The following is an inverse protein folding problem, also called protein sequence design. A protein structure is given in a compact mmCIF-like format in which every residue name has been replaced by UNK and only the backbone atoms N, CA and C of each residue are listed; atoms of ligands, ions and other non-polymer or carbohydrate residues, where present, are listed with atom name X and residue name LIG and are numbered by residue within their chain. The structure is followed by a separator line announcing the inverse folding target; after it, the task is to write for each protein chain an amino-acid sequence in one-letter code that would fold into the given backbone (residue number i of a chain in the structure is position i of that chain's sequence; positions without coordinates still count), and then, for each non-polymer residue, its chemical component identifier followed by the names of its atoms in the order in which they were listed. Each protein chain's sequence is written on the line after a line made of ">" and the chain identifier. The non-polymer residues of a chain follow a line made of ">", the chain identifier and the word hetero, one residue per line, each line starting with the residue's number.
data_IF_054005527058
#
_entry.id   IF_054005527058
#
_cell.length_a   1.000
_cell.length_b   1.000
_cell.length_c   1.000
_cell.angle_alpha   90.00
_cell.angle_beta   90.00
_cell.angle_gamma   90.00
#
_symmetry.space_group_name_H-M   'P 1'
#
loop_
_entity.id
_entity.type
_entity.pdbx_description
1 polymer ?
#
# COMPACT_ATOMS: atom_id res chain seq x y z
N UNK A 1 6.29 9.88 -1.14
CA UNK A 1 5.49 9.70 -2.86
C UNK A 1 5.31 11.13 -3.05
N UNK A 2 6.38 11.19 -4.33
CA UNK A 2 6.95 12.59 -4.73
C UNK A 2 5.54 13.59 -4.64
N UNK A 3 5.15 14.56 -4.14
CA UNK A 3 3.82 15.29 -4.24
C UNK A 3 3.53 15.24 -5.83
N UNK A 4 4.46 15.75 -6.57
CA UNK A 4 4.01 16.00 -8.28
C UNK A 4 3.66 15.12 -9.38
N UNK A 5 3.83 13.23 -8.71
CA UNK A 5 3.64 12.45 -9.51
C UNK A 5 2.28 12.22 -8.76
N UNK A 6 1.97 12.05 -7.69
CA UNK A 6 0.20 11.92 -7.28
C UNK A 6 -0.43 13.06 -7.82
N UNK A 7 0.07 14.14 -8.27
CA UNK A 7 -0.54 15.18 -8.54
C UNK A 7 -0.71 15.20 -10.05
N UNK A 8 0.15 14.58 -10.74
CA UNK A 8 0.08 14.58 -12.20
C UNK A 8 -0.99 13.32 -12.60
N UNK A 9 -1.28 12.14 -11.91
CA UNK A 9 -1.70 10.93 -11.73
C UNK A 9 -3.38 11.59 -11.51
N UNK A 10 -3.84 12.00 -10.68
CA UNK A 10 -4.81 12.40 -10.79
C UNK A 10 -5.38 13.81 -11.48
N UNK A 11 -4.40 14.46 -11.99
CA UNK A 11 -4.92 15.36 -13.61
C UNK A 11 -4.99 14.09 -14.78
N UNK A 12 -4.29 12.63 -14.82
CA UNK A 12 -4.28 12.09 -15.96
C UNK A 12 -5.61 11.07 -15.92
N UNK A 13 -6.35 10.54 -14.52
CA UNK A 13 -7.11 10.05 -14.29
C UNK A 13 -8.22 11.39 -14.47
N UNK A 14 -8.39 12.56 -14.52
CA UNK A 14 -9.52 13.42 -14.60
C UNK A 14 -9.03 14.08 -15.46
N UNK A 15 -8.22 14.17 -17.02
CA UNK A 15 -8.73 14.03 -18.33
C UNK A 15 -9.01 12.43 -19.21
N UNK A 16 -8.81 11.69 -18.77
CA UNK A 16 -9.34 10.54 -19.14
C UNK A 16 -10.81 10.60 -19.16
N UNK A 17 -11.16 11.06 -17.51
CA UNK A 17 -13.05 11.05 -17.40
C UNK A 17 -13.47 12.62 -18.35
N UNK A 18 -12.64 13.39 -18.28
CA UNK A 18 -12.96 14.69 -18.89
C UNK A 18 -11.94 15.43 -19.56
N UNK A 19 -11.94 15.00 -21.45
CA UNK A 19 -10.88 15.53 -21.89
C UNK A 19 -10.60 17.16 -21.98
N UNK A 20 -11.70 17.32 -21.68
CA UNK A 20 -11.82 19.51 -21.80
C UNK A 20 -12.10 19.55 -20.72
N UNK A 21 -11.46 19.10 -19.10
CA UNK A 21 -11.43 19.54 -18.13
C UNK A 21 -11.05 21.13 -17.49
N UNK A 22 -11.57 21.93 -17.08
CA UNK A 22 -10.62 23.15 -16.57
C UNK A 22 -9.36 22.73 -15.49
N UNK A 23 -9.04 23.99 -15.41
CA UNK A 23 -7.96 24.38 -14.29
C UNK A 23 -8.84 24.29 -13.11
N UNK A 24 -9.96 25.01 -12.37
CA UNK A 24 -10.78 24.56 -11.52
C UNK A 24 -11.12 22.73 -11.32
N UNK A 25 -11.59 22.35 -12.43
CA UNK A 25 -11.86 20.94 -12.03
C UNK A 25 -10.34 19.90 -11.67
N UNK A 26 -9.49 20.24 -12.25
CA UNK A 26 -8.47 19.83 -12.31
C UNK A 26 -8.19 19.58 -10.91
N UNK A 27 -8.06 21.00 -10.20
CA UNK A 27 -8.05 21.34 -8.81
C UNK A 27 -8.39 21.31 -7.72
N UNK A 28 -10.29 20.88 -8.09
CA UNK A 28 -10.76 20.01 -7.07
C UNK A 28 -11.17 18.66 -7.19
N UNK A 29 -10.56 18.08 -8.29
CA UNK A 29 -9.79 16.27 -8.50
C UNK A 29 -8.57 16.75 -7.07
N UNK A 30 -7.78 16.89 -7.58
CA UNK A 30 -6.53 17.02 -6.88
C UNK A 30 -6.18 17.53 -5.58
N UNK A 31 -7.34 18.19 -4.63
CA UNK A 31 -7.81 18.44 -3.57
C UNK A 31 -6.77 19.61 -2.91
N UNK A 32 -6.38 20.54 -4.11
CA UNK A 32 -5.86 21.85 -4.49
C UNK A 32 -6.42 22.84 -4.42
N UNK A 33 -5.64 24.20 -4.47
CA UNK A 33 -6.11 25.68 -4.63
C UNK A 33 -6.11 25.99 -6.08
N UNK A 34 -7.12 26.69 -6.80
CA UNK A 34 -6.58 27.03 -8.22
C UNK A 34 -5.16 27.58 -8.52
N UNK A 35 -4.75 28.51 -7.90
CA UNK A 35 -3.66 28.93 -7.81
C UNK A 35 -2.30 27.57 -7.42
N UNK A 36 -2.46 27.29 -6.82
CA UNK A 36 -1.65 25.72 -6.82
C UNK A 36 -1.35 25.00 -7.70
N UNK A 37 -2.85 24.97 -8.43
CA UNK A 37 -3.04 23.77 -9.81
C UNK A 37 -2.14 24.49 -10.46
N UNK A 38 -2.49 25.82 -10.92
CA UNK A 38 -1.80 26.84 -12.10
C UNK A 38 -0.36 26.54 -12.13
N UNK A 39 0.71 26.22 -10.99
CA UNK A 39 1.66 26.59 -10.86
C UNK A 39 2.15 24.82 -11.32
N UNK A 40 1.56 23.79 -10.30
CA UNK A 40 1.60 22.68 -10.89
C UNK A 40 1.89 22.77 -12.30
N UNK A 41 0.41 22.99 -13.08
CA UNK A 41 0.18 22.77 -14.70
C UNK A 41 1.53 23.72 -15.27
N UNK A 42 2.01 24.60 -15.13
CA UNK A 42 2.83 25.47 -15.80
C UNK A 42 4.40 24.77 -15.09
N UNK A 43 4.81 24.40 -14.41
CA UNK A 43 5.92 23.57 -14.26
C UNK A 43 5.85 21.90 -14.78
N UNK A 44 4.69 21.20 -15.10
CA UNK A 44 4.65 20.41 -15.39
C UNK A 44 4.38 20.09 -17.19
N UNK A 45 4.54 21.65 -17.64
CA UNK A 45 4.15 21.80 -19.05
C UNK A 45 6.11 22.28 -19.27
N UNK A 46 6.44 23.17 -18.60
CA UNK A 46 8.24 23.09 -18.16
C UNK A 46 8.70 21.80 -18.65
N UNK A 47 8.06 20.85 -17.69
CA UNK A 47 8.57 19.38 -17.80
C UNK A 47 8.36 18.48 -19.16
N UNK A 48 7.84 19.23 -20.01
CA UNK A 48 7.18 17.99 -20.98
C UNK A 48 6.67 17.37 -20.71
N UNK A 49 5.55 17.24 -19.41
CA UNK A 49 4.72 16.22 -18.88
C UNK A 49 3.20 16.39 -19.43
N UNK A 50 3.15 17.39 -19.74
CA UNK A 50 1.75 18.04 -19.87
C UNK A 50 1.71 18.84 -21.29
N UNK A 51 1.09 18.72 -22.03
CA UNK A 51 1.12 20.15 -23.38
C UNK A 51 -0.10 20.34 -23.27
N UNK A 52 -0.22 21.78 -23.65
CA UNK A 52 -1.18 22.77 -23.59
C UNK A 52 -1.59 22.75 -25.04
N UNK A 53 -2.80 22.86 -25.65
CA UNK A 53 -3.71 23.29 -27.28
C UNK A 53 -4.83 24.13 -26.75
N UNK A 54 -5.04 25.26 -27.27
CA UNK A 54 -5.60 26.04 -27.57
C UNK A 54 -6.99 25.17 -28.48
N UNK A 55 -7.71 25.23 -27.74
CA UNK A 55 -9.22 24.66 -27.91
C UNK A 55 -10.02 25.64 -29.43
N UNK A 56 -9.91 27.12 -28.16
CA UNK A 56 -10.34 28.25 -29.60
C UNK A 56 -9.49 29.81 -28.16
N UNK A 57 -10.33 30.83 -28.59
CA UNK A 57 -9.54 31.80 -28.10
C UNK A 57 -9.52 32.12 -27.07
N UNK A 58 -10.71 31.52 -25.79
CA UNK A 58 -10.94 31.13 -24.56
C UNK A 58 -10.70 29.97 -23.72
N UNK A 59 -10.47 29.29 -24.64
CA UNK A 59 -10.61 27.99 -23.39
C UNK A 59 -9.01 27.21 -24.14
N UNK A 60 -8.34 26.63 -23.18
CA UNK A 60 -7.22 26.03 -23.10
C UNK A 60 -7.59 24.08 -22.59
N UNK A 61 -6.67 23.68 -23.60
CA UNK A 61 -7.17 22.08 -23.37
C UNK A 61 -4.96 21.71 -22.88
N UNK A 62 -6.14 20.50 -22.01
CA UNK A 62 -4.66 20.05 -21.26
C UNK A 62 -4.47 18.48 -21.61
N UNK A 63 -3.48 18.28 -22.24
CA UNK A 63 -3.43 16.56 -22.75
C UNK A 63 -1.62 16.38 -21.85
N UNK A 64 -1.49 14.93 -21.64
CA UNK A 64 -0.77 14.21 -20.78
C UNK A 64 -0.09 13.65 -22.43
N UNK A 65 1.59 14.00 -21.76
CA UNK A 65 2.71 13.62 -23.20
C UNK A 65 2.91 12.16 -23.26
N UNK A 66 3.56 11.95 -24.05
CA UNK A 66 4.28 10.25 -23.78
C UNK A 66 5.48 10.69 -22.97
N UNK A 67 5.82 11.51 -22.62
CA UNK A 67 6.80 11.66 -21.36
C UNK A 67 6.35 11.65 -20.52
N UNK A 68 5.12 12.24 -20.02
CA UNK A 68 4.23 12.21 -18.72
C UNK A 68 3.86 11.04 -18.59
N UNK A 69 3.38 10.11 -19.08
CA UNK A 69 2.81 8.58 -19.24
C UNK A 69 4.43 7.93 -18.75
N UNK A 70 5.48 8.23 -19.40
CA UNK A 70 6.68 7.48 -19.17
C UNK A 70 7.30 7.71 -17.55
N UNK A 71 6.55 8.91 -17.08
CA UNK A 71 7.01 9.16 -15.68
C UNK A 71 6.18 8.85 -14.66
N UNK A 72 4.93 8.47 -15.11
CA UNK A 72 4.08 7.69 -14.26
C UNK A 72 4.33 6.34 -14.50
N UNK A 73 4.66 5.46 -15.44
CA UNK A 73 4.68 4.40 -15.70
C UNK A 73 6.22 4.69 -14.87
N UNK A 74 7.67 4.67 -14.80
CA UNK A 74 8.85 4.26 -14.30
C UNK A 74 8.34 4.49 -12.45
N UNK A 75 7.30 5.34 -12.48
CA UNK A 75 7.44 5.74 -10.74
C UNK A 75 6.48 4.61 -10.64
N UNK A 76 4.90 3.85 -11.38
CA UNK A 76 4.75 2.82 -10.48
C UNK A 76 5.11 1.57 -10.87
N UNK A 77 6.38 1.40 -11.76
CA UNK A 77 7.45 0.28 -11.62
C UNK A 77 7.91 0.13 -10.17
N UNK A 78 8.61 1.32 -10.30
CA UNK A 78 9.43 1.61 -8.78
C UNK A 78 8.68 1.31 -7.27
N UNK A 79 7.79 1.89 -7.36
CA UNK A 79 6.90 1.52 -6.29
C UNK A 79 6.40 -0.08 -5.99
N UNK A 80 5.79 -0.71 -7.15
CA UNK A 80 5.16 -1.84 -7.08
C UNK A 80 7.02 -2.55 -7.40
N UNK A 81 8.14 -2.42 -7.41
CA UNK A 81 9.60 -3.56 -7.26
C UNK A 81 9.37 -3.23 -5.70
N UNK A 82 9.57 -1.83 -5.04
CA UNK A 82 9.85 -1.58 -3.57
C UNK A 82 8.77 -2.47 -2.78
N UNK A 83 7.74 -2.49 -3.12
CA UNK A 83 6.37 -3.37 -2.53
C UNK A 83 6.44 -5.02 -2.55
N UNK A 84 7.22 -5.08 -3.48
CA UNK A 84 7.85 -6.78 -3.74
C UNK A 84 8.88 -7.25 -2.94
N UNK A 85 10.02 -6.37 -3.23
CA UNK A 85 10.70 -6.29 -1.97
C UNK A 85 10.38 -6.37 -0.49
N UNK A 86 9.80 -5.55 -0.59
CA UNK A 86 9.57 -5.60 1.02
C UNK A 86 8.58 -6.42 1.16
N UNK A 87 7.39 -7.01 0.74
CA UNK A 87 6.70 -8.72 0.92
C UNK A 87 7.47 -10.07 0.62
N UNK A 88 8.96 -9.75 0.43
CA UNK A 88 9.60 -10.71 0.33
C UNK A 88 10.52 -10.78 1.56
N UNK A 89 10.53 -9.52 2.32
CA UNK A 89 11.48 -9.82 3.44
C UNK A 89 10.44 -9.72 4.38
N UNK A 90 9.33 -9.38 4.30
CA UNK A 90 8.24 -9.97 5.25
C UNK A 90 8.00 -11.49 5.25
N UNK A 91 7.79 -12.46 4.02
CA UNK A 91 7.95 -13.37 3.92
C UNK A 91 9.21 -14.59 4.79
N UNK A 92 10.22 -13.97 4.32
CA UNK A 92 11.41 -14.75 4.39
C UNK A 92 11.35 -14.43 6.85
N UNK A 93 11.07 -13.24 7.17
CA UNK A 93 10.92 -13.22 9.03
C UNK A 93 10.17 -14.12 9.27
N UNK A 94 8.86 -14.20 7.98
CA UNK A 94 7.82 -15.04 8.86
C UNK A 94 7.65 -16.63 8.87
N UNK A 95 8.29 -17.04 7.70
CA UNK A 95 8.86 -18.27 7.34
C UNK A 95 9.74 -18.74 9.01
N UNK A 96 11.10 -17.80 8.79
CA UNK A 96 12.02 -17.90 9.91
C UNK A 96 11.62 -18.23 11.22
N UNK A 97 10.54 -17.20 11.66
CA UNK A 97 9.47 -17.34 13.07
C UNK A 97 8.63 -18.41 13.17
N UNK A 98 7.89 -18.99 11.83
CA UNK A 98 7.26 -19.74 12.27
C UNK A 98 7.88 -21.26 11.67
N UNK A 99 8.76 -21.30 11.26
CA UNK A 99 10.23 -22.39 11.44
C UNK A 99 10.61 -22.69 12.89
N UNK A 100 10.91 -21.61 13.45
CA UNK A 100 11.40 -21.60 14.99
C UNK A 100 10.24 -22.17 16.23
N UNK A 101 8.77 -21.44 15.57
CA UNK A 101 7.80 -22.27 16.29
C UNK A 101 7.34 -24.10 15.90
N UNK A 102 7.95 -24.00 14.98
CA UNK A 102 7.54 -25.32 14.71
C UNK A 102 8.86 -26.60 15.35
N UNK A 103 9.86 -26.27 15.17
CA UNK A 103 10.95 -26.94 15.98
C UNK A 103 10.79 -26.97 17.81
N UNK A 104 10.22 -26.17 18.04
CA UNK A 104 9.24 -25.71 19.51
C UNK A 104 8.11 -26.78 19.56
N UNK A 105 7.35 -27.40 18.72
CA UNK A 105 6.44 -28.42 18.64
C UNK A 105 5.16 -27.24 18.12
N UNK A 106 5.11 -26.70 17.98
CA UNK A 106 3.89 -25.82 17.35
C UNK A 106 4.18 -25.63 16.07
N UNK A 107 2.60 -26.98 15.35
CA UNK A 107 2.22 -26.91 14.26
C UNK A 107 1.01 -26.24 13.99
N UNK A 108 0.71 -25.22 14.24
CA UNK A 108 -0.41 -24.63 13.85
C UNK A 108 0.10 -23.54 13.93
N UNK A 109 0.02 -22.49 13.14
CA UNK A 109 -0.59 -20.73 13.31
C UNK A 109 -1.64 -20.51 13.18
N UNK A 110 -1.91 -19.19 14.54
CA UNK A 110 -3.72 -18.74 14.76
C UNK A 110 -3.41 -17.33 14.48
N UNK A 111 -4.14 -16.67 13.93
CA UNK A 111 -4.20 -15.47 13.34
C UNK A 111 -5.29 -15.17 14.08
N UNK A 112 -5.12 -14.06 14.93
CA UNK A 112 -6.23 -13.44 15.68
C UNK A 112 -6.84 -12.12 14.94
N UNK A 113 -7.96 -11.93 14.74
CA UNK A 113 -8.33 -10.65 13.93
C UNK A 113 -7.79 -11.10 12.33
N UNK A 114 -7.96 -9.89 11.71
CA UNK A 114 -8.05 -9.34 10.47
C UNK A 114 -6.38 -8.83 10.71
N UNK A 115 -5.97 -8.92 8.80
CA UNK A 115 -4.41 -8.86 8.84
C UNK A 115 -4.28 -8.33 7.10
N UNK A 116 -3.60 -7.38 6.21
CA UNK A 116 -3.57 -7.09 5.11
C UNK A 116 -2.56 -8.49 4.73
N UNK A 117 -1.54 -8.63 5.47
CA UNK A 117 -0.44 -10.03 5.37
C UNK A 117 -1.23 -11.07 5.42
N UNK A 118 -2.04 -11.33 5.26
CA UNK A 118 -2.82 -12.72 5.64
C UNK A 118 -2.47 -13.78 4.50
N UNK A 119 -2.12 -12.97 3.42
CA UNK A 119 -1.97 -14.58 2.33
C UNK A 119 -0.67 -14.45 2.41
N UNK A 120 0.30 -13.78 3.01
CA UNK A 120 1.90 -14.24 3.37
C UNK A 120 1.89 -15.05 4.53
N UNK A 121 0.99 -15.03 5.26
CA UNK A 121 0.95 -16.37 7.05
C UNK A 121 0.49 -17.30 6.12
N UNK A 122 -0.52 -17.46 5.16
CA UNK A 122 -0.90 -18.89 4.56
C UNK A 122 0.20 -19.29 3.50
N UNK A 123 1.25 -18.41 2.63
CA UNK A 123 1.67 -19.14 1.95
C UNK A 123 2.99 -19.31 2.59
N UNK A 124 3.39 -19.04 3.76
CA UNK A 124 4.74 -19.25 4.73
C UNK A 124 4.00 -20.77 5.38
N UNK A 125 3.08 -21.05 5.62
CA UNK A 125 2.44 -22.45 6.68
C UNK A 125 2.23 -23.37 5.39
N UNK A 126 1.93 -22.70 4.27
CA UNK A 126 2.11 -24.26 3.06
C UNK A 126 3.24 -24.70 2.93
N UNK A 127 4.71 -23.69 2.94
CA UNK A 127 5.10 -23.74 2.51
C UNK A 127 6.11 -24.87 3.47
N UNK A 128 5.93 -24.65 5.11
CA UNK A 128 6.38 -25.23 5.89
C UNK A 128 5.70 -26.48 6.45
N UNK A 129 4.64 -26.25 5.85
CA UNK A 129 4.24 -27.75 6.54
C UNK A 129 3.33 -27.68 7.72
N UNK A 130 2.67 -26.33 7.83
CA UNK A 130 1.89 -25.76 9.73
C UNK A 130 0.48 -25.63 9.06
N UNK A 131 -0.29 -25.72 9.83
CA UNK A 131 -1.65 -25.45 9.84
C UNK A 131 -1.95 -24.08 9.65
N UNK A 132 -2.98 -23.60 9.15
CA UNK A 132 -3.28 -22.07 9.24
C UNK A 132 -4.66 -22.39 10.03
N UNK A 133 -5.31 -21.17 10.76
CA UNK A 133 -6.20 -20.90 11.07
C UNK A 133 -6.47 -19.70 11.75
N UNK A 134 -7.60 -18.85 11.30
CA UNK A 134 -8.51 -17.96 11.41
C UNK A 134 -9.32 -17.78 13.16
N UNK A 135 -8.69 -16.88 13.99
CA UNK A 135 -9.95 -16.96 14.97
C UNK A 135 -10.25 -14.87 15.18
N UNK A 136 -11.67 -15.25 15.37
CA UNK A 136 -11.87 -13.99 16.21
C UNK A 136 -11.09 -13.18 17.57
N UNK A 137 -10.89 -12.17 17.61
CA UNK A 137 -10.02 -12.17 19.33
C UNK A 137 -10.72 -12.43 20.02
N UNK A 138 -12.19 -12.39 20.12
CA UNK A 138 -12.43 -13.03 21.74
C UNK A 138 -12.51 -14.46 22.21
N UNK A 139 -12.14 -15.07 20.86
CA UNK A 139 -12.31 -16.57 20.95
C UNK A 139 -10.84 -17.30 21.80
N UNK A 140 -11.04 -17.93 22.94
CA UNK A 140 -9.63 -18.54 23.61
C UNK A 140 -8.28 -18.66 22.97
N UNK A 141 -7.12 -18.55 23.62
CA UNK A 141 -6.08 -18.70 23.00
C UNK A 141 -5.39 -20.35 23.20
N UNK A 142 -4.55 -20.36 22.01
CA UNK A 142 -4.46 -22.29 21.89
C UNK A 142 -3.25 -22.08 22.67
N UNK A 143 -2.64 -22.56 23.74
CA UNK A 143 -1.41 -22.97 24.07
C UNK A 143 -0.10 -23.63 23.42
N UNK A 144 -0.54 -24.25 22.61
CA UNK A 144 -0.08 -25.27 21.61
C UNK A 144 0.35 -24.84 20.19
N UNK A 145 -0.05 -23.47 19.53
CA UNK A 145 0.05 -22.78 18.61
C UNK A 145 0.90 -21.48 18.65
N UNK A 146 1.56 -21.53 17.66
CA UNK A 146 1.68 -20.22 17.33
C UNK A 146 0.90 -18.98 17.28
N UNK A 147 0.65 -18.44 18.05
CA UNK A 147 -0.95 -16.76 18.19
C UNK A 147 0.05 -15.73 17.35
N UNK A 148 -0.50 -15.53 16.19
CA UNK A 148 -0.11 -13.99 16.27
C UNK A 148 -1.69 -12.71 15.99
N UNK A 149 -1.50 -11.72 15.99
CA UNK A 149 -2.23 -11.13 16.38
C UNK A 149 -2.22 -10.00 13.97
N UNK A 150 -3.24 -9.91 14.57
CA UNK A 150 -3.41 -9.03 12.75
C UNK A 150 -3.18 -7.34 13.24
N UNK A 151 -2.52 -6.68 12.32
CA UNK A 151 -2.81 -5.11 12.10
C UNK A 151 -3.61 -4.41 11.72
N UNK A 152 -4.90 -4.77 11.47
CA UNK A 152 -5.93 -4.25 11.51
C UNK A 152 -6.95 -3.71 12.61
N UNK A 153 -6.21 -4.59 13.43
CA UNK A 153 -7.24 -4.65 15.12
C UNK A 153 -7.20 -3.27 15.62
N UNK A 154 -7.96 -3.08 16.22
CA UNK A 154 -7.28 -1.76 17.46
C UNK A 154 -6.68 -1.87 18.74
N UNK A 155 -5.93 -1.06 18.87
CA UNK A 155 -4.85 -0.95 20.01
C UNK A 155 -4.96 -1.78 21.27
N UNK A 156 -5.88 -1.29 21.59
CA UNK A 156 -6.88 -2.22 22.66
C UNK A 156 -6.62 -3.22 22.87
N UNK A 157 -7.13 -3.78 21.72
CA UNK A 157 -7.34 -5.39 21.39
C UNK A 157 -5.71 -5.91 21.06
N UNK A 158 -5.06 -5.24 20.43
CA UNK A 158 -3.22 -5.39 20.25
C UNK A 158 -2.96 -6.00 21.32
N UNK A 159 -3.37 -4.68 22.60
CA UNK A 159 -2.51 -4.52 23.82
C UNK A 159 -3.27 -5.93 24.42
N UNK A 160 -4.32 -5.92 24.88
CA UNK A 160 -4.88 -7.25 25.57
C UNK A 160 -4.26 -8.71 25.01
N UNK A 161 -4.66 -8.61 23.73
CA UNK A 161 -3.68 -10.24 23.34
C UNK A 161 -2.07 -10.64 23.39
N UNK A 162 -1.33 -9.02 23.22
CA UNK A 162 0.05 -9.28 23.92
C UNK A 162 0.72 -9.70 25.13
N UNK A 163 -0.10 -9.02 26.01
CA UNK A 163 -0.23 -9.76 27.89
C UNK A 163 -0.95 -10.94 27.49
N UNK A 164 -1.49 -11.77 26.91
CA UNK A 164 -1.29 -13.26 26.44
C UNK A 164 -0.78 -14.11 26.15
N UNK A 165 0.66 -13.35 25.55
CA UNK A 165 1.78 -13.69 24.47
C UNK A 165 1.42 -14.35 23.07
N UNK A 166 0.39 -13.10 22.65
CA UNK A 166 0.61 -13.42 21.72
C UNK A 166 1.61 -12.12 20.95
N UNK A 167 2.05 -12.92 19.35
CA UNK A 167 3.19 -12.27 18.61
C UNK A 167 2.31 -10.73 17.72
N UNK A 168 2.79 -10.21 17.75
CA UNK A 168 1.99 -8.49 16.97
C UNK A 168 2.82 -8.87 15.71
N UNK A 169 2.03 -8.35 14.53
CA UNK A 169 2.97 -8.27 13.35
C UNK A 169 3.28 -7.51 12.79
N UNK A 170 2.90 -6.32 13.40
CA UNK A 170 3.95 -4.73 13.22
C UNK A 170 5.26 -5.26 13.66
N UNK A 171 5.30 -5.18 15.20
CA UNK A 171 6.36 -5.65 16.13
C UNK A 171 7.02 -6.37 14.73
N UNK A 172 7.15 -7.90 14.92
CA UNK A 172 7.81 -9.10 13.90
C UNK A 172 8.56 -8.20 12.54
N UNK A 173 7.65 -7.56 11.88
CA UNK A 173 8.37 -7.06 10.60
C UNK A 173 8.81 -5.66 11.12
N UNK A 174 8.91 -4.74 11.89
CA UNK A 174 9.58 -3.26 12.27
C UNK A 174 10.86 -3.82 12.81
N UNK A 175 11.15 -4.50 13.89
CA UNK A 175 12.23 -4.70 14.32
C UNK A 175 13.53 -5.17 13.30
N UNK A 176 12.47 -5.57 12.13
CA UNK A 176 14.23 -5.57 10.83
C UNK A 176 14.17 -5.42 9.72
N UNK A 177 13.60 -3.45 9.56
CA UNK A 177 13.78 -2.87 8.68
C UNK A 177 14.58 -1.47 9.28
#
# INVERSE_FOLDING_TARGET
>A
MNSDVKTLQSIAATLEEKPLASQRVLAKNAGMSIGLMNAVLKRFVERGWIMLTNVNMRKLAYAITPEGIAELKARSQKFAKRTFELANTYNDTLCNIICQAKKQGKNTLILYGKSYIRFLLIYACQILNVSFVEKEIDEPLENNALCVIGELNSEEEIESLKEKGCLNLLDLINEKI
#
